data_IF_430927504982
#
_entry.id   IF_430927504982
#
_cell.length_a   1.000
_cell.length_b   1.000
_cell.length_c   1.000
_cell.angle_alpha   90.00
_cell.angle_beta   90.00
_cell.angle_gamma   90.00
#
_symmetry.space_group_name_H-M   'P 1'
#
loop_
_entity.id
_entity.type
_entity.pdbx_description
1 polymer ?
#
# COMPACT_ATOMS: atom_id res chain seq x y z
N UNK A 1 -25.51 27.07 -36.98
CA UNK A 1 -24.25 26.70 -36.30
C UNK A 1 -24.23 26.84 -34.53
N UNK A 2 -25.57 26.42 -34.44
CA UNK A 2 -25.95 26.14 -32.73
C UNK A 2 -25.88 24.85 -31.74
N UNK A 3 -25.63 23.93 -33.20
CA UNK A 3 -25.85 22.63 -32.65
C UNK A 3 -24.60 22.03 -32.86
N UNK A 4 -23.16 22.37 -33.72
CA UNK A 4 -21.96 21.50 -33.39
C UNK A 4 -20.50 21.84 -32.20
N UNK A 5 -21.66 22.89 -30.93
CA UNK A 5 -21.09 23.03 -30.04
C UNK A 5 -21.19 22.29 -29.02
N UNK A 6 -22.52 21.62 -28.85
CA UNK A 6 -22.57 20.12 -27.89
C UNK A 6 -22.50 18.87 -27.74
N UNK A 7 -21.61 18.82 -28.91
CA UNK A 7 -20.84 17.40 -29.07
C UNK A 7 -19.63 17.67 -28.45
N UNK A 8 -18.95 18.82 -29.00
CA UNK A 8 -17.48 18.81 -28.13
C UNK A 8 -17.30 19.10 -26.49
N UNK A 9 -18.23 18.88 -25.94
CA UNK A 9 -18.41 18.95 -24.34
C UNK A 9 -18.31 17.63 -23.62
N UNK A 10 -19.27 17.07 -24.47
CA UNK A 10 -19.23 15.53 -23.73
C UNK A 10 -17.49 14.96 -24.22
N UNK A 11 -16.59 15.22 -24.62
CA UNK A 11 -15.31 14.55 -25.37
C UNK A 11 -14.67 14.70 -23.93
N UNK A 12 -14.63 15.85 -23.11
CA UNK A 12 -13.54 16.69 -22.49
C UNK A 12 -14.29 15.79 -21.13
N UNK A 13 -15.44 14.77 -20.95
CA UNK A 13 -15.93 14.31 -19.62
C UNK A 13 -14.64 13.05 -19.56
N UNK A 14 -14.33 12.65 -20.75
CA UNK A 14 -13.35 10.78 -20.17
C UNK A 14 -11.92 11.52 -19.61
N UNK A 15 -11.52 12.35 -18.91
CA UNK A 15 -10.54 12.88 -18.47
C UNK A 15 -10.42 12.77 -17.29
N UNK A 16 -9.25 11.99 -16.56
CA UNK A 16 -9.11 12.21 -15.11
C UNK A 16 -9.54 10.79 -13.64
N UNK A 17 -9.96 9.95 -14.28
CA UNK A 17 -9.86 9.05 -13.85
C UNK A 17 -8.53 8.30 -13.00
N UNK A 18 -8.12 9.99 -11.41
CA UNK A 18 -6.87 9.64 -11.00
C UNK A 18 -6.95 8.72 -10.00
N UNK A 19 -7.19 7.30 -10.36
CA UNK A 19 -7.54 6.37 -9.47
C UNK A 19 -6.31 5.08 -9.48
N UNK A 20 -6.47 4.41 -8.54
CA UNK A 20 -5.75 2.96 -9.51
C UNK A 20 -5.86 2.01 -10.16
N UNK A 21 -7.36 1.78 -10.66
CA UNK A 21 -7.38 1.93 -12.11
C UNK A 21 -6.35 2.17 -12.99
N UNK A 22 -5.89 1.94 -14.20
CA UNK A 22 -5.29 2.36 -15.15
C UNK A 22 -5.89 2.03 -16.88
N UNK A 23 -7.68 0.96 -16.51
CA UNK A 23 -8.24 0.85 -17.59
C UNK A 23 -9.76 1.26 -16.96
N UNK A 24 -10.59 1.43 -17.47
CA UNK A 24 -11.96 1.98 -17.04
C UNK A 24 -12.28 0.59 -16.32
N UNK A 25 -12.61 0.48 -14.99
CA UNK A 25 -13.30 -0.31 -13.72
C UNK A 25 -14.20 -1.22 -14.25
N UNK A 26 -15.09 -0.94 -15.57
CA UNK A 26 -15.86 -2.02 -16.32
C UNK A 26 -14.89 -3.11 -17.26
N UNK A 27 -13.75 -2.60 -17.98
CA UNK A 27 -12.72 -2.75 -18.34
C UNK A 27 -12.61 -3.88 -17.55
N UNK A 28 -11.75 -3.44 -16.35
CA UNK A 28 -11.00 -4.18 -15.49
C UNK A 28 -11.81 -5.91 -15.14
N UNK A 29 -13.16 -5.49 -14.98
CA UNK A 29 -14.05 -6.44 -13.99
C UNK A 29 -14.28 -7.34 -15.68
N UNK A 30 -14.40 -6.92 -16.77
CA UNK A 30 -14.56 -8.31 -18.10
C UNK A 30 -13.17 -9.25 -18.14
N UNK A 31 -12.42 -7.99 -17.78
CA UNK A 31 -10.43 -8.83 -18.13
C UNK A 31 -10.49 -9.93 -17.19
N UNK A 32 -10.82 -9.36 -15.44
CA UNK A 32 -10.19 -10.42 -14.80
C UNK A 32 -11.76 -10.73 -14.03
N UNK A 33 -11.98 -11.52 -14.03
CA UNK A 33 -12.97 -12.36 -12.95
C UNK A 33 -12.61 -13.63 -12.28
N UNK A 34 -11.43 -14.14 -12.67
CA UNK A 34 -10.89 -15.09 -11.66
C UNK A 34 -9.47 -14.55 -11.18
N UNK A 35 -9.46 -13.97 -9.70
CA UNK A 35 -7.61 -13.38 -9.46
C UNK A 35 -7.13 -14.03 -8.58
N UNK A 36 -5.75 -14.30 -9.30
CA UNK A 36 -4.58 -14.87 -8.59
C UNK A 36 -3.83 -13.83 -7.55
N UNK A 37 -3.66 -14.35 -5.80
CA UNK A 37 -3.11 -13.80 -5.21
C UNK A 37 -1.70 -14.26 -4.64
N UNK A 38 -0.61 -13.89 -4.88
CA UNK A 38 0.73 -14.29 -4.96
C UNK A 38 0.96 -14.03 -3.14
N UNK A 39 1.87 -15.00 -2.77
CA UNK A 39 2.11 -14.78 -1.37
C UNK A 39 3.01 -13.00 -1.18
N UNK A 40 2.86 -12.34 -0.07
CA UNK A 40 3.62 -11.17 0.14
C UNK A 40 5.24 -11.35 -0.21
N UNK A 41 5.72 -10.54 -1.71
CA UNK A 41 6.76 -10.69 -1.95
C UNK A 41 7.69 -9.36 -1.33
N UNK A 42 9.09 -9.35 -1.17
CA UNK A 42 10.39 -8.52 -0.69
C UNK A 42 10.86 -7.79 -1.74
N UNK A 43 11.16 -6.83 -2.02
CA UNK A 43 12.18 -6.29 -2.78
C UNK A 43 13.56 -6.11 -1.99
N UNK A 44 14.36 -6.82 -1.94
CA UNK A 44 15.69 -6.84 -1.25
C UNK A 44 16.13 -6.26 -2.29
N UNK A 45 16.11 -5.60 -2.99
CA UNK A 45 16.79 -4.70 -3.97
C UNK A 45 16.95 -2.99 -3.48
N UNK A 46 15.96 -3.59 -3.06
CA UNK A 46 15.17 -1.85 -2.54
C UNK A 46 16.09 -1.52 -0.94
N UNK A 47 17.39 -0.69 -0.80
CA UNK A 47 17.62 -0.36 0.21
C UNK A 47 16.87 0.36 1.08
N UNK A 48 16.40 -0.14 2.65
CA UNK A 48 15.86 0.02 3.90
C UNK A 48 16.84 1.50 4.61
N UNK A 49 17.75 1.90 4.11
CA UNK A 49 18.87 2.76 4.83
C UNK A 49 18.83 2.54 6.41
N UNK A 50 18.76 1.34 6.93
CA UNK A 50 19.09 0.57 7.96
C UNK A 50 19.67 0.35 8.39
N UNK A 51 20.65 0.43 9.79
CA UNK A 51 21.89 -0.63 9.79
C UNK A 51 21.31 -2.06 10.21
N UNK A 52 20.50 -2.35 10.18
CA UNK A 52 20.62 -4.09 10.25
C UNK A 52 19.53 -4.18 9.50
N UNK A 53 20.01 -3.60 8.14
CA UNK A 53 18.97 -4.22 6.35
C UNK A 53 18.39 -5.34 6.31
N UNK A 54 19.82 -6.41 6.43
CA UNK A 54 19.44 -7.60 6.29
C UNK A 54 18.67 -8.39 7.34
N UNK A 55 19.06 -8.66 8.79
CA UNK A 55 18.15 -8.77 9.68
C UNK A 55 16.31 -8.35 9.24
N UNK A 56 16.07 -7.21 8.64
CA UNK A 56 15.04 -6.67 8.55
C UNK A 56 14.03 -7.27 7.57
N UNK A 57 15.07 -7.38 6.60
CA UNK A 57 14.38 -8.46 5.09
C UNK A 57 14.37 -10.30 6.04
N UNK A 58 14.92 -10.56 6.28
CA UNK A 58 14.65 -11.74 6.99
C UNK A 58 13.93 -11.96 7.95
N UNK A 59 13.45 -10.92 8.75
CA UNK A 59 12.23 -10.80 9.92
C UNK A 59 10.90 -10.55 8.78
N UNK A 60 10.77 -9.74 7.83
CA UNK A 60 9.72 -9.48 6.79
C UNK A 60 9.22 -10.76 6.03
N UNK A 61 10.15 -11.52 5.54
CA UNK A 61 10.44 -13.18 5.12
C UNK A 61 9.53 -13.80 6.00
N UNK A 62 9.98 -14.18 6.97
CA UNK A 62 9.20 -14.99 7.99
C UNK A 62 7.61 -14.32 8.90
N UNK A 63 8.21 -13.08 8.98
CA UNK A 63 6.29 -13.00 9.41
C UNK A 63 5.39 -12.67 8.32
N UNK A 64 5.47 -12.76 7.32
CA UNK A 64 4.82 -12.20 5.88
C UNK A 64 4.62 -13.89 5.54
N UNK A 65 4.90 -14.66 5.74
CA UNK A 65 4.76 -16.08 5.23
C UNK A 65 2.90 -16.46 5.81
N UNK A 66 2.31 -17.34 4.64
CA UNK A 66 1.19 -17.52 4.96
C UNK A 66 -0.05 -16.33 4.77
N UNK A 67 0.45 -14.78 5.21
CA UNK A 67 -0.40 -13.84 5.44
C UNK A 67 -1.44 -13.48 3.85
N UNK A 68 -0.97 -14.03 2.60
CA UNK A 68 -2.16 -13.94 1.73
C UNK A 68 -2.92 -14.37 1.92
N UNK A 69 -3.20 -15.41 2.35
CA UNK A 69 -4.76 -16.32 3.32
C UNK A 69 -5.55 -15.31 3.61
N UNK A 70 -5.13 -14.14 4.34
CA UNK A 70 -6.03 -12.97 5.03
C UNK A 70 -6.50 -12.19 3.65
N UNK A 71 -5.86 -12.07 2.89
CA UNK A 71 -6.04 -11.62 1.45
C UNK A 71 -6.92 -11.99 0.64
N UNK A 72 -6.89 -12.98 0.66
CA UNK A 72 -7.92 -13.61 -0.33
C UNK A 72 -8.94 -14.10 0.84
N UNK A 73 -9.52 -14.46 1.61
CA UNK A 73 -10.48 -14.50 2.45
C UNK A 73 -11.12 -12.97 2.33
N UNK A 74 -10.00 -11.87 2.83
CA UNK A 74 -10.55 -10.58 2.83
C UNK A 74 -11.34 -10.15 0.87
N UNK A 75 -10.78 -10.59 0.27
CA UNK A 75 -11.10 -10.16 -1.51
C UNK A 75 -12.37 -11.44 -2.04
N UNK A 76 -12.65 -12.66 -1.57
CA UNK A 76 -14.06 -13.61 -1.38
C UNK A 76 -14.83 -12.69 -0.74
N UNK A 77 -14.34 -12.27 0.48
CA UNK A 77 -15.99 -12.26 1.36
C UNK A 77 -16.54 -10.45 0.64
N UNK A 78 -15.81 -9.99 -0.04
CA UNK A 78 -16.28 -8.36 -0.79
C UNK A 78 -17.13 -9.38 -2.52
N UNK A 79 -17.15 -10.24 -2.65
CA UNK A 79 -17.74 -10.79 -4.06
C UNK A 79 -17.86 -10.24 -4.69
N UNK A 80 -16.51 -9.39 -5.34
CA UNK A 80 -16.26 -8.60 -6.74
C UNK A 80 -15.52 -9.76 -7.55
N UNK A 81 -15.11 -11.01 -7.19
CA UNK A 81 -14.66 -11.99 -8.84
C UNK A 81 -15.50 -12.38 -8.04
N UNK A 82 -15.48 -14.04 -9.63
CA UNK A 82 -16.09 -14.86 -9.38
C UNK A 82 -15.64 -16.09 -8.86
N UNK A 83 -14.29 -15.98 -8.67
CA UNK A 83 -13.18 -16.45 -7.95
C UNK A 83 -11.89 -16.13 -7.68
N UNK A 84 -11.54 -15.95 -6.24
CA UNK A 84 -9.82 -16.02 -6.18
C UNK A 84 -9.48 -16.92 -5.38
N UNK A 85 -7.98 -16.85 -5.98
CA UNK A 85 -6.80 -18.20 -6.00
C UNK A 85 -5.91 -17.80 -5.03
N UNK A 86 -5.34 -18.22 -4.18
CA UNK A 86 -4.07 -18.34 -3.75
C UNK A 86 -3.29 -19.17 -4.66
N UNK A 87 -1.89 -18.70 -5.15
CA UNK A 87 -1.19 -18.82 -5.73
C UNK A 87 0.04 -19.52 -5.43
N UNK A 88 0.17 -20.98 -5.26
CA UNK A 88 1.67 -20.95 -4.08
C UNK A 88 2.94 -21.00 -4.83
N UNK A 89 4.09 -20.52 -4.69
CA UNK A 89 5.40 -20.63 -4.46
C UNK A 89 6.24 -20.01 -3.61
N UNK A 90 7.68 -20.32 -3.66
CA UNK A 90 8.50 -18.90 -2.41
C UNK A 90 8.76 -17.91 -3.17
N UNK A 91 8.22 -16.84 -2.31
CA UNK A 91 7.79 -15.53 -2.79
C UNK A 91 9.31 -14.72 -3.13
N UNK A 92 10.62 -15.47 -2.81
CA UNK A 92 11.51 -14.75 -3.61
C UNK A 92 12.31 -15.16 -5.40
N UNK A 93 11.91 -16.71 -5.23
CA UNK A 93 11.62 -17.20 -6.33
C UNK A 93 10.59 -16.44 -7.58
N UNK A 94 9.63 -16.59 -6.96
CA UNK A 94 8.43 -16.00 -7.65
C UNK A 94 8.84 -14.10 -7.57
N UNK A 95 9.27 -12.88 -6.73
CA UNK A 95 9.86 -12.05 -7.10
C UNK A 95 11.23 -11.88 -8.16
N UNK A 96 11.92 -12.55 -8.21
CA UNK A 96 13.23 -12.57 -9.39
C UNK A 96 12.95 -13.39 -10.78
N UNK A 97 11.85 -14.07 -10.94
CA UNK A 97 11.11 -14.54 -11.88
C UNK A 97 10.47 -14.06 -12.28
N UNK A 98 9.24 -12.76 -11.94
CA UNK A 98 8.61 -11.75 -12.15
C UNK A 98 8.68 -10.50 -12.49
N UNK A 99 9.94 -9.64 -11.33
CA UNK A 99 9.97 -8.64 -11.91
C UNK A 99 11.35 -8.59 -12.66
N UNK A 100 10.60 -8.11 -13.71
CA UNK A 100 11.86 -7.14 -14.84
C UNK A 100 12.92 -6.20 -14.03
N UNK A 101 12.33 -4.91 -13.08
CA UNK A 101 12.79 -3.70 -13.04
C UNK A 101 11.90 -3.18 -12.46
N UNK A 102 12.60 -2.02 -11.52
CA UNK A 102 11.55 -1.01 -10.65
C UNK A 102 11.93 0.78 -11.10
N UNK A 103 10.64 1.32 -10.69
CA UNK A 103 10.87 2.35 -11.01
C UNK A 103 10.70 3.06 -9.77
N UNK A 104 10.65 4.43 -9.73
CA UNK A 104 10.42 5.69 -8.37
C UNK A 104 8.96 6.18 -9.65
N UNK A 105 7.82 6.57 -9.45
CA UNK A 105 6.93 7.01 -9.67
C UNK A 105 6.27 8.43 -8.83
N UNK A 106 5.48 9.16 -8.88
CA UNK A 106 5.32 10.20 -8.30
C UNK A 106 6.11 10.88 -7.76
N UNK A 107 6.50 12.44 -6.79
CA UNK A 107 7.12 13.11 -6.36
C UNK A 107 7.30 13.19 -4.77
N UNK A 108 8.75 13.32 -3.84
CA UNK A 108 8.23 14.05 -2.79
C UNK A 108 7.09 12.67 -1.76
N UNK A 109 6.77 13.38 -1.41
CA UNK A 109 5.77 12.56 -0.22
C UNK A 109 4.28 11.64 -0.81
N UNK A 110 4.32 12.13 -2.05
CA UNK A 110 3.63 10.88 -3.01
C UNK A 110 4.59 9.90 -3.94
N UNK A 111 5.98 10.12 -3.54
CA UNK A 111 6.75 8.73 -4.15
C UNK A 111 6.49 7.70 -4.12
N UNK A 112 6.68 6.61 -4.67
CA UNK A 112 6.37 5.42 -4.67
C UNK A 112 7.12 4.11 -5.51
N UNK A 113 6.91 3.28 -5.29
CA UNK A 113 8.09 2.06 -5.85
C UNK A 113 6.74 1.17 -7.27
N UNK A 114 7.11 1.54 -8.50
CA UNK A 114 6.36 0.89 -9.33
C UNK A 114 7.52 -0.29 -9.98
N UNK A 115 6.60 -1.50 -10.64
CA UNK A 115 7.25 -2.86 -10.80
C UNK A 115 7.28 -3.14 -12.34
N UNK A 116 7.79 -3.21 -13.17
CA UNK A 116 7.67 -4.11 -14.35
C UNK A 116 7.91 -5.74 -14.37
N UNK A 117 6.48 -6.26 -14.86
CA UNK A 117 6.32 -7.85 -14.79
C UNK A 117 6.92 -8.28 -15.89
N UNK A 118 7.56 -9.32 -15.65
CA UNK A 118 7.69 -10.45 -16.95
C UNK A 118 6.47 -11.09 -18.02
N UNK A 119 6.16 -10.92 -19.05
CA UNK A 119 4.91 -10.83 -19.50
C UNK A 119 5.02 -12.71 -19.75
N UNK A 120 5.75 -13.39 -19.56
CA UNK A 120 6.13 -14.71 -20.21
C UNK A 120 5.78 -15.51 -18.89
N UNK A 121 6.41 -15.36 -18.00
CA UNK A 121 6.48 -15.37 -16.74
C UNK A 121 4.85 -15.55 -15.69
N UNK A 122 4.35 -14.19 -15.85
CA UNK A 122 2.98 -14.04 -15.48
C UNK A 122 1.74 -14.89 -16.48
N UNK A 123 2.16 -14.50 -17.55
CA UNK A 123 1.45 -16.00 -18.54
C UNK A 123 1.63 -17.49 -17.91
N UNK A 124 2.47 -17.60 -17.63
CA UNK A 124 3.07 -19.25 -17.08
C UNK A 124 2.23 -19.68 -16.26
N UNK A 125 2.08 -18.65 -14.87
CA UNK A 125 1.47 -18.35 -13.39
C UNK A 125 0.40 -18.21 -13.69
N UNK A 126 -0.69 -17.45 -14.98
CA UNK A 126 -1.83 -17.69 -15.20
C UNK A 126 -2.40 -18.63 -15.63
N UNK A 127 -1.61 -19.28 -16.39
CA UNK A 127 -2.37 -20.34 -17.60
C UNK A 127 -2.55 -21.56 -16.00
N UNK A 128 -1.03 -21.78 -16.09
CA UNK A 128 -1.15 -22.85 -14.71
C UNK A 128 -2.41 -22.96 -13.46
N UNK A 129 -2.53 -21.75 -13.06
CA UNK A 129 -3.80 -21.82 -12.41
C UNK A 129 -5.16 -21.36 -12.47
N UNK A 130 -5.18 -21.28 -14.14
CA UNK A 130 -6.11 -20.82 -14.55
C UNK A 130 -6.73 -19.47 -14.06
N UNK A 131 -6.10 -18.54 -13.98
CA UNK A 131 -6.64 -17.26 -13.13
C UNK A 131 -6.52 -15.81 -14.61
N UNK A 132 -7.56 -15.18 -14.55
CA UNK A 132 -7.27 -14.01 -15.19
C UNK A 132 -6.42 -12.70 -15.32
N UNK A 133 -5.94 -13.02 -14.05
CA UNK A 133 -4.63 -11.87 -13.62
C UNK A 133 -4.11 -12.26 -11.93
N UNK A 134 -2.66 -11.86 -11.99
CA UNK A 134 -2.19 -11.59 -10.56
C UNK A 134 -2.10 -10.09 -9.81
N UNK A 135 -2.42 -11.21 -8.84
CA UNK A 135 -2.22 -9.59 -7.48
C UNK A 135 -0.44 -9.92 -7.08
N UNK A 136 -0.12 -9.17 -7.00
CA UNK A 136 1.35 -8.85 -6.87
C UNK A 136 1.39 -7.65 -5.73
N UNK A 137 1.40 -8.16 -4.54
CA UNK A 137 1.93 -7.12 -3.34
C UNK A 137 3.45 -7.32 -2.70
N UNK A 138 4.12 -6.18 -2.84
CA UNK A 138 5.76 -6.13 -3.00
C UNK A 138 5.69 -5.25 -1.49
N UNK A 139 6.62 -5.18 -0.73
CA UNK A 139 7.01 -4.67 0.14
C UNK A 139 8.12 -4.54 0.16
N UNK A 140 8.59 -3.04 0.10
CA UNK A 140 9.84 -2.29 -0.47
C UNK A 140 10.09 -1.58 0.55
N UNK A 141 11.77 -1.27 0.47
CA UNK A 141 12.45 0.30 1.19
C UNK A 141 11.42 1.45 0.28
N UNK A 142 11.57 2.37 1.29
CA UNK A 142 11.26 3.88 -0.13
C UNK A 142 11.61 4.80 1.45
N UNK A 143 12.18 6.20 1.17
CA UNK A 143 12.42 7.25 1.89
C UNK A 143 11.59 8.12 1.11
N UNK A 144 10.97 8.90 2.11
CA UNK A 144 10.14 10.02 1.92
C UNK A 144 9.91 11.04 2.53
N UNK A 145 9.71 12.86 2.70
CA UNK A 145 9.87 13.58 3.55
C UNK A 145 8.13 13.63 4.27
N UNK A 146 8.32 13.48 5.12
CA UNK A 146 7.33 13.33 6.16
C UNK A 146 7.65 14.37 7.24
N UNK A 147 6.28 14.67 7.77
CA UNK A 147 6.18 15.55 9.05
C UNK A 147 5.90 14.93 10.67
N UNK A 148 6.41 14.53 11.14
CA UNK A 148 6.58 13.54 12.27
C UNK A 148 6.46 14.41 13.48
N UNK A 149 5.21 14.32 14.09
CA UNK A 149 4.96 14.96 16.02
C UNK A 149 5.31 14.39 16.79
N UNK A 150 5.54 15.33 17.97
CA UNK A 150 5.73 14.62 18.79
C UNK A 150 4.52 14.45 19.96
N UNK A 151 4.39 13.92 21.04
CA UNK A 151 3.31 13.33 21.80
C UNK A 151 2.48 14.11 21.86
N UNK A 152 2.89 15.50 22.48
CA UNK A 152 2.04 16.57 22.63
C UNK A 152 1.22 17.22 21.74
N UNK A 153 1.58 17.25 20.27
CA UNK A 153 1.17 17.57 19.12
C UNK A 153 1.47 18.92 18.90
N UNK A 154 2.63 19.41 19.89
CA UNK A 154 3.05 20.86 19.96
C UNK A 154 4.10 21.12 18.74
N UNK A 155 5.29 19.78 18.72
CA UNK A 155 6.30 20.14 17.91
C UNK A 155 6.79 19.35 16.81
N UNK A 156 7.00 19.45 15.92
CA UNK A 156 7.06 18.55 14.84
C UNK A 156 8.44 18.26 13.96
N UNK A 157 8.85 17.48 13.65
CA UNK A 157 10.02 17.60 12.22
C UNK A 157 9.52 17.08 11.23
N UNK A 158 10.34 17.93 10.33
CA UNK A 158 9.77 17.42 9.12
C UNK A 158 11.36 17.46 8.29
N UNK A 159 11.20 15.63 7.77
CA UNK A 159 12.75 14.96 7.28
C UNK A 159 12.35 14.17 6.86
N UNK A 160 13.65 13.40 5.93
CA UNK A 160 13.06 12.06 5.13
C UNK A 160 13.00 10.81 6.19
N UNK A 161 12.10 10.38 6.37
CA UNK A 161 11.94 9.16 6.96
C UNK A 161 12.49 7.57 5.77
N UNK A 162 12.52 6.45 6.66
CA UNK A 162 12.81 5.70 5.99
C UNK A 162 12.28 4.64 6.56
N UNK A 163 11.17 3.85 5.82
CA UNK A 163 10.15 3.12 5.78
C UNK A 163 9.88 2.08 4.97
N UNK A 164 9.24 0.39 5.56
CA UNK A 164 8.78 0.02 4.15
C UNK A 164 7.32 0.42 3.62
N UNK A 165 7.38 0.44 2.57
CA UNK A 165 5.99 0.57 2.09
C UNK A 165 5.28 -0.25 0.92
N UNK A 166 4.22 -0.16 0.68
CA UNK A 166 3.48 -1.49 0.05
C UNK A 166 2.93 -0.81 -1.07
N UNK A 167 3.72 -1.28 -2.82
CA UNK A 167 3.52 -1.54 -3.85
C UNK A 167 2.49 -2.47 -4.24
N UNK A 168 1.36 -2.72 -4.56
CA UNK A 168 0.45 -3.35 -5.26
C UNK A 168 0.18 -3.59 -6.59
N UNK A 169 -0.07 -4.38 -7.38
CA UNK A 169 -0.19 -4.47 -8.64
C UNK A 169 -1.24 -5.70 -8.96
N UNK A 170 -2.29 -5.50 -9.80
CA UNK A 170 -2.84 -6.57 -10.78
C UNK A 170 -2.57 -6.58 -12.52
N UNK A 171 -1.69 -7.81 -12.70
CA UNK A 171 -0.90 -7.52 -13.61
C UNK A 171 -1.77 -9.05 -14.80
N UNK A 172 -2.54 -8.88 -15.83
CA UNK A 172 -2.80 -9.85 -17.02
C UNK A 172 -1.95 -10.20 -17.58
N UNK A 173 -1.99 -11.68 -18.09
CA UNK A 173 -1.43 -12.63 -18.92
C UNK A 173 -0.17 -11.82 -19.94
N UNK A 174 -0.77 -10.38 -20.32
CA UNK A 174 0.27 -9.79 -21.22
C UNK A 174 1.47 -8.98 -20.68
N UNK A 175 0.76 -9.16 -19.31
CA UNK A 175 2.42 -8.57 -18.40
C UNK A 175 1.56 -6.97 -18.11
N UNK A 176 0.63 -7.14 -18.90
CA UNK A 176 0.16 -4.66 -18.57
C UNK A 176 -0.68 -5.00 -17.16
N UNK A 177 -0.28 -4.17 -16.50
CA UNK A 177 -0.63 -3.33 -15.17
C UNK A 177 -1.96 -2.81 -15.50
N UNK A 178 -3.06 -3.47 -14.97
CA UNK A 178 -4.56 -2.46 -15.09
C UNK A 178 -4.66 -1.89 -13.77
N UNK A 179 -4.24 -2.56 -12.81
CA UNK A 179 -4.61 -1.92 -11.38
C UNK A 179 -3.31 -1.72 -10.53
N UNK A 180 -2.94 -0.73 -9.87
CA UNK A 180 -1.90 -0.14 -9.16
C UNK A 180 -2.13 0.37 -8.00
N UNK A 181 -1.38 0.04 -6.64
CA UNK A 181 -2.25 0.41 -5.31
C UNK A 181 -0.54 1.50 -5.19
N UNK A 182 -0.19 2.60 -4.64
CA UNK A 182 0.76 3.33 -4.89
C UNK A 182 0.79 3.75 -3.58
N UNK A 183 0.72 2.95 -2.44
CA UNK A 183 0.92 3.54 -1.07
C UNK A 183 1.01 4.89 -0.83
N UNK A 184 -0.75 5.35 -0.08
CA UNK A 184 -0.75 7.05 0.02
C UNK A 184 -0.07 7.25 0.82
N UNK A 185 0.28 8.69 0.70
CA UNK A 185 1.14 9.51 2.01
C UNK A 185 0.81 9.16 3.62
N UNK A 186 1.72 8.81 3.98
CA UNK A 186 0.89 8.67 5.69
C UNK A 186 0.62 7.34 5.75
N UNK A 187 0.49 6.19 4.75
CA UNK A 187 0.23 5.07 5.25
C UNK A 187 1.64 3.52 4.70
N UNK A 188 2.16 4.27 5.73
CA UNK A 188 3.69 3.10 5.35
C UNK A 188 3.43 2.32 5.92
N UNK A 189 3.30 0.99 5.77
CA UNK A 189 3.32 -0.40 6.62
C UNK A 189 4.13 -0.54 7.80
N UNK A 190 5.23 -0.28 7.56
CA UNK A 190 6.39 -0.33 8.73
C UNK A 190 7.01 1.03 8.58
N UNK A 191 7.12 1.63 9.53
CA UNK A 191 8.50 2.88 9.96
C UNK A 191 9.61 2.35 10.58
N UNK A 192 10.67 2.37 9.62
CA UNK A 192 11.43 1.82 10.54
C UNK A 192 12.55 3.48 10.70
N UNK A 193 12.28 4.28 11.04
CA UNK A 193 13.23 5.55 11.77
C UNK A 193 11.74 6.44 13.28
N UNK A 194 12.23 7.38 13.64
CA UNK A 194 11.50 7.99 14.88
C UNK A 194 12.43 9.29 14.85
N UNK A 195 11.91 10.49 14.98
CA UNK A 195 12.52 11.34 15.66
C UNK A 195 12.48 11.22 17.37
N UNK A 196 13.27 11.35 17.98
CA UNK A 196 13.41 11.60 19.61
C UNK A 196 13.59 12.55 20.13
N UNK A 197 12.37 13.02 19.98
CA UNK A 197 11.96 14.48 20.95
C UNK A 197 12.04 14.43 22.19
N UNK A 198 11.93 13.31 22.86
CA UNK A 198 12.18 12.95 24.17
C UNK A 198 14.05 13.20 24.64
N UNK A 199 14.98 12.70 23.77
CA UNK A 199 16.14 13.21 24.17
C UNK A 199 16.75 14.16 23.83
N UNK A 200 16.01 14.72 22.86
CA UNK A 200 16.03 16.03 22.55
C UNK A 200 16.24 17.27 23.40
N UNK A 201 14.82 17.11 24.08
CA UNK A 201 14.60 17.98 25.40
C UNK A 201 14.82 17.58 26.50
N UNK A 202 15.62 16.17 26.84
CA UNK A 202 15.89 16.29 28.38
C UNK A 202 17.47 16.54 28.33
N UNK A 203 17.81 16.51 27.09
CA UNK A 203 19.66 16.77 26.59
C UNK A 203 19.71 18.19 26.61
N UNK A 204 18.79 19.21 26.36
CA UNK A 204 18.50 20.26 25.71
C UNK A 204 19.22 20.55 24.45
N UNK A 205 18.94 19.27 23.46
CA UNK A 205 20.16 19.08 22.14
C UNK A 205 19.39 20.02 21.69
N UNK A 206 19.93 21.59 20.22
CA UNK A 206 19.49 21.96 19.53
C UNK A 206 19.03 21.30 18.61
N UNK A 207 19.13 20.56 17.99
CA UNK A 207 18.22 19.31 16.90
C UNK A 207 17.92 18.15 17.84
N UNK A 208 17.02 18.14 17.23
CA UNK A 208 15.90 16.45 17.40
C UNK A 208 16.51 15.60 16.38
N UNK A 209 17.05 14.54 16.92
CA UNK A 209 18.13 13.20 16.36
C UNK A 209 16.39 12.33 15.89
N UNK A 210 17.09 11.58 14.36
CA UNK A 210 16.20 10.74 14.01
C UNK A 210 17.20 9.32 13.87
N UNK A 211 16.49 8.73 14.66
CA UNK A 211 16.91 7.78 15.15
C UNK A 211 16.10 6.18 14.49
N UNK A 212 16.86 4.95 14.58
CA UNK A 212 16.52 4.05 13.92
C UNK A 212 15.65 3.13 15.01
N UNK A 213 14.61 2.48 14.79
CA UNK A 213 13.48 1.18 15.16
C UNK A 213 14.82 -0.02 15.04
N UNK A 214 14.85 -0.44 16.46
CA UNK A 214 15.32 -1.81 16.47
C UNK A 214 14.41 -3.01 16.06
N UNK A 215 15.41 -3.93 15.40
CA UNK A 215 14.60 -5.28 14.70
C UNK A 215 13.80 -5.94 15.75
N UNK A 216 13.83 -5.81 17.27
CA UNK A 216 13.35 -6.20 18.06
C UNK A 216 11.45 -5.17 18.25
N UNK A 217 11.92 -3.68 17.91
CA UNK A 217 10.54 -3.15 17.61
C UNK A 217 9.73 -3.37 16.48
N UNK A 218 10.49 -3.70 15.46
CA UNK A 218 9.97 -3.55 14.31
C UNK A 218 9.11 -5.09 14.28
N UNK A 219 9.76 -6.05 14.76
CA UNK A 219 8.90 -7.46 14.91
C UNK A 219 7.81 -7.61 16.04
N UNK A 220 8.17 -6.28 17.26
CA UNK A 220 6.71 -6.34 17.84
C UNK A 220 5.53 -5.70 17.30
N UNK A 221 5.70 -4.49 16.37
CA UNK A 221 5.03 -4.23 15.34
C UNK A 221 4.22 -4.71 14.38
N UNK A 222 5.29 -5.62 14.10
CA UNK A 222 4.86 -6.93 12.80
C UNK A 222 3.69 -7.90 13.75
N UNK A 223 3.63 -7.59 14.66
CA UNK A 223 3.18 -8.90 15.74
C UNK A 223 1.84 -8.91 16.67
N UNK A 224 1.81 -7.12 16.61
CA UNK A 224 0.59 -6.73 16.86
C UNK A 224 -0.73 -6.63 16.96
N UNK A 225 -1.70 -7.16 17.44
CA UNK A 225 -2.83 -7.69 17.63
C UNK A 225 -3.94 -6.64 18.23
N UNK A 226 -4.70 -6.53 17.22
CA UNK A 226 -5.92 -5.51 18.54
C UNK A 226 -6.25 -6.17 19.83
N UNK A 227 -6.06 -5.58 20.47
CA UNK A 227 -6.26 -5.88 22.04
C UNK A 227 -8.02 -5.36 21.84
N UNK A 228 -9.59 -6.10 22.20
CA UNK A 228 -10.29 -6.02 22.59
C UNK A 228 -10.61 -6.35 24.01
N UNK A 229 -11.91 -5.87 24.40
CA UNK A 229 -12.77 -6.53 25.55
C UNK A 229 -12.64 -7.85 26.27
N UNK A 230 -12.99 -8.67 24.77
CA UNK A 230 -12.89 -10.27 24.77
C UNK A 230 -11.66 -10.66 24.24
N UNK A 231 -10.74 -10.23 24.11
CA UNK A 231 -9.16 -11.35 23.82
C UNK A 231 -8.80 -10.29 22.89
N UNK A 232 -7.19 -10.46 22.31
CA UNK A 232 -6.51 -10.58 21.58
C UNK A 232 -7.27 -10.95 20.17
N UNK A 233 -7.06 -9.89 19.08
CA UNK A 233 -7.80 -10.47 17.63
C UNK A 233 -6.87 -11.22 17.18
N UNK A 234 -6.98 -12.26 16.30
CA UNK A 234 -6.30 -13.80 16.02
C UNK A 234 -5.16 -13.05 15.14
N UNK A 235 -5.40 -12.24 13.96
CA UNK A 235 -4.25 -11.50 13.13
C UNK A 235 -3.57 -10.26 13.73
N UNK A 236 -2.79 -10.41 12.77
CA UNK A 236 -1.82 -8.51 12.98
C UNK A 236 -2.38 -7.77 12.78
N UNK A 237 -2.33 -6.33 13.29
CA UNK A 237 -3.45 -5.64 12.92
C UNK A 237 -2.59 -4.97 11.45
N UNK A 238 -1.53 -4.64 11.19
CA UNK A 238 -0.97 -3.91 10.15
C UNK A 238 -1.45 -4.79 9.21
N UNK A 239 -1.16 -6.00 8.94
CA UNK A 239 -1.96 -6.90 7.67
C UNK A 239 -3.15 -6.36 7.54
N UNK A 240 -3.91 -6.63 8.44
CA UNK A 240 -5.11 -6.50 8.45
C UNK A 240 -5.80 -5.05 7.82
N UNK A 241 -4.81 -4.18 8.64
CA UNK A 241 -5.10 -2.82 8.14
C UNK A 241 -4.97 -2.86 6.34
N UNK A 242 -3.74 -3.21 6.09
CA UNK A 242 -3.33 -3.44 4.46
C UNK A 242 -4.39 -4.39 3.64
N UNK A 243 -4.58 -4.94 3.84
CA UNK A 243 -5.58 -6.66 3.30
C UNK A 243 -6.48 -5.66 3.65
N UNK A 244 -7.66 -4.42 3.95
CA UNK A 244 -8.57 -4.69 4.61
C UNK A 244 -8.86 -2.57 3.40
N UNK A 245 -7.53 -2.24 3.22
CA UNK A 245 -7.05 -1.14 2.72
C UNK A 245 -7.32 -1.91 0.88
N UNK A 246 -6.40 -2.37 0.62
CA UNK A 246 -6.10 -3.36 -1.32
C UNK A 246 -7.58 -3.75 -1.25
N UNK A 247 -8.07 -4.38 -0.59
CA UNK A 247 -9.63 -4.60 -1.25
C UNK A 247 -10.48 -4.22 -1.25
N UNK A 248 -10.41 -2.89 -0.51
CA UNK A 248 -11.21 -1.75 -0.36
C UNK A 248 -11.30 -1.30 -1.84
N UNK A 249 -10.20 -1.11 -1.93
CA UNK A 249 -9.62 0.02 -3.62
C UNK A 249 -9.42 -0.75 -4.46
N UNK A 250 -9.35 -2.59 -4.89
CA UNK A 250 -10.07 -3.16 -5.80
C UNK A 250 -11.70 -3.32 -5.80
N UNK A 251 -12.36 -2.85 -4.96
CA UNK A 251 -13.51 -3.15 -5.43
C UNK A 251 -14.16 -1.78 -6.35
N UNK A 252 -14.77 -2.84 -7.34
CA UNK A 252 -15.04 -2.01 -8.59
C UNK A 252 -16.35 -1.55 -7.63
N UNK A 253 -17.03 0.01 -8.19
CA UNK A 253 -17.96 0.84 -7.90
C UNK A 253 -19.33 0.12 -7.96
N UNK A 254 -19.75 -0.43 -7.30
CA UNK A 254 -21.13 -1.68 -6.95
C UNK A 254 -21.74 0.13 -5.99
N UNK A 255 -22.53 0.76 -6.83
CA UNK A 255 -23.67 1.26 -5.79
C UNK A 255 -23.24 2.08 -4.52
N UNK A 256 -22.29 3.06 -4.39
CA UNK A 256 -22.17 3.70 -3.17
C UNK A 256 -23.34 4.82 -3.00
N UNK A 257 -24.38 4.03 -2.45
CA UNK A 257 -25.35 5.19 -1.58
C UNK A 257 -24.51 6.09 -1.46
N UNK A 258 -25.36 7.37 -1.81
CA UNK A 258 -24.71 9.04 -1.64
C UNK A 258 -25.04 9.04 -0.10
N UNK A 259 -24.20 9.53 0.60
CA UNK A 259 -24.03 9.57 1.96
C UNK A 259 -22.87 9.32 2.68
N UNK A 260 -21.86 8.35 2.54
CA UNK A 260 -20.82 8.85 3.33
C UNK A 260 -19.46 8.97 2.52
N UNK A 261 -19.03 10.86 2.29
CA UNK A 261 -18.29 11.08 2.45
C UNK A 261 -17.32 11.50 3.71
N UNK A 262 -16.30 10.96 3.85
CA UNK A 262 -15.77 11.12 4.73
C UNK A 262 -15.51 12.58 5.61
N UNK A 263 -16.22 12.51 6.57
CA UNK A 263 -16.09 13.99 7.24
C UNK A 263 -14.37 14.55 7.18
N UNK A 264 -14.74 15.66 6.80
CA UNK A 264 -13.51 17.24 6.54
C UNK A 264 -13.77 17.04 7.89
N UNK A 265 -12.05 17.21 8.31
CA UNK A 265 -12.13 17.76 9.56
C UNK A 265 -12.30 18.93 9.76
N UNK A 266 -13.59 19.12 10.77
CA UNK A 266 -13.95 21.22 10.81
C UNK A 266 -12.77 21.64 11.23
N UNK A 267 -12.78 23.14 10.70
CA UNK A 267 -11.61 23.44 10.71
C UNK A 267 -11.49 24.66 12.29
N UNK A 268 -10.60 24.79 12.66
CA UNK A 268 -10.08 25.00 14.35
C UNK A 268 -11.12 26.65 14.55
N UNK A 269 -12.44 26.68 15.27
CA UNK A 269 -13.27 27.87 15.60
C UNK A 269 -12.38 28.46 16.27
N UNK A 270 -11.64 29.58 15.52
CA UNK A 270 -10.74 31.29 15.87
C UNK A 270 -11.87 32.09 17.35
N UNK A 271 -11.06 31.20 18.50
CA UNK A 271 -11.21 32.65 19.72
C UNK A 271 -11.47 34.01 18.98
N UNK A 272 -12.34 34.61 18.84
CA UNK A 272 -12.25 36.02 19.00
C UNK A 272 -11.38 36.67 20.38
N UNK A 273 -10.48 36.83 20.67
CA UNK A 273 -10.60 38.10 21.60
C UNK A 273 -11.42 39.52 21.05
N UNK A 274 -12.12 39.44 22.64
CA UNK A 274 -12.78 41.10 22.56
C UNK A 274 -11.89 41.89 23.43
N UNK A 275 -11.97 43.05 23.34
CA UNK A 275 -11.11 44.01 23.55
C UNK A 275 -11.17 44.38 25.21
#
# INVERSE_FOLDING_TARGET
MRRMSLLLIFVLLAGCGGGYFKVPKEEYQARVRTLGVLPLLVDERASLRHPDEGLIFELLQRENAGKEELLVEELRAQKAYFDVRRIDGHPQDLFYGLVRGSSLGGQGKTSYRRYAFDAEAVRNLTDGHVVDGLLVVVLNGLQRPEKRWDRTRLKYLEADYSAIQVSAAVVTPTGEVIWEYPSPPGSEFLPLQYPDFDEAHYNMAEAVAIKDISVKGLRRALQERTGGLLGKGKDPLLYRKLFSDLAGQLQPATFQLPGKTAAEPAPPTGSQARP
#
